data_IF_622120761362
#
_entry.id   IF_622120761362
#
_cell.length_a   1.000
_cell.length_b   1.000
_cell.length_c   1.000
_cell.angle_alpha   90.00
_cell.angle_beta   90.00
_cell.angle_gamma   90.00
#
_symmetry.space_group_name_H-M   'P 1'
#
loop_
_entity.id
_entity.type
_entity.pdbx_description
1 polymer ?
#
# COMPACT_ATOMS: atom_id res chain seq x y z
N UNK A 1 -25.23 19.91 10.38
CA UNK A 1 -25.44 18.50 10.36
C UNK A 1 -24.31 17.81 10.12
N UNK A 2 -24.07 17.51 11.91
CA UNK A 2 -22.82 16.71 12.31
C UNK A 2 -22.54 14.93 12.13
N UNK A 3 -21.66 15.48 10.16
CA UNK A 3 -21.13 13.97 9.73
C UNK A 3 -20.59 13.47 10.59
N UNK A 4 -21.14 11.92 10.96
CA UNK A 4 -20.25 10.87 11.88
C UNK A 4 -18.67 11.12 11.18
N UNK A 5 -17.81 11.06 12.14
CA UNK A 5 -16.60 11.35 11.67
C UNK A 5 -16.80 9.38 10.54
N UNK A 6 -16.35 9.45 9.40
CA UNK A 6 -15.76 8.06 9.31
C UNK A 6 -14.88 7.47 9.81
N UNK A 7 -15.08 6.19 10.14
CA UNK A 7 -13.75 5.28 10.86
C UNK A 7 -12.32 5.87 10.43
N UNK A 8 -11.33 6.57 10.49
CA UNK A 8 -10.44 6.28 9.76
C UNK A 8 -9.78 5.30 9.33
N UNK A 9 -9.57 5.05 7.67
CA UNK A 9 -9.32 4.02 7.45
C UNK A 9 -7.88 4.53 6.12
N UNK A 10 -7.28 3.37 5.70
CA UNK A 10 -6.19 3.71 4.79
C UNK A 10 -7.26 3.68 3.38
N UNK A 11 -6.85 5.22 2.88
CA UNK A 11 -6.92 5.86 1.44
C UNK A 11 -6.09 6.82 1.23
N UNK A 12 -6.06 6.63 -0.34
CA UNK A 12 -4.82 7.73 -1.29
C UNK A 12 -5.97 7.43 -2.80
N UNK A 13 -5.50 8.98 -3.43
CA UNK A 13 -5.58 8.98 -4.68
C UNK A 13 -4.32 8.62 -5.11
N UNK A 14 -4.71 8.08 -6.29
CA UNK A 14 -3.43 7.84 -7.35
C UNK A 14 -3.20 8.23 -8.52
N UNK A 15 -2.36 9.18 -8.95
CA UNK A 15 -2.84 9.58 -10.13
C UNK A 15 -1.68 9.50 -10.81
N UNK A 16 -1.51 8.51 -11.61
CA UNK A 16 -0.51 7.60 -12.70
C UNK A 16 -0.09 8.50 -13.38
N UNK A 17 -0.58 9.35 -14.48
CA UNK A 17 -0.26 10.11 -15.21
C UNK A 17 1.09 11.55 -14.62
N UNK A 18 0.14 11.86 -13.62
CA UNK A 18 1.21 13.19 -12.73
C UNK A 18 2.25 12.37 -11.53
N UNK A 19 1.94 11.15 -11.51
CA UNK A 19 3.39 10.42 -10.58
C UNK A 19 2.78 11.05 -9.41
N UNK A 20 1.69 10.81 -8.84
CA UNK A 20 1.56 11.53 -7.35
C UNK A 20 0.26 10.64 -7.06
N UNK A 21 0.66 10.70 -5.16
CA UNK A 21 0.23 10.48 -4.80
C UNK A 21 0.06 11.11 -3.45
N UNK A 22 -1.66 11.14 -3.67
CA UNK A 22 -2.50 11.86 -2.28
C UNK A 22 -2.88 11.04 -1.24
N UNK A 23 -2.61 11.01 -0.27
CA UNK A 23 -3.09 9.82 0.96
C UNK A 23 -4.13 10.96 1.94
N UNK A 24 -5.06 10.30 1.95
CA UNK A 24 -5.91 10.69 2.65
C UNK A 24 -5.77 10.54 4.29
N UNK A 25 -4.92 11.30 5.28
CA UNK A 25 -5.03 11.16 6.83
C UNK A 25 -6.04 12.03 7.37
N UNK A 26 -6.98 11.30 8.50
CA UNK A 26 -7.54 12.06 9.07
C UNK A 26 -6.90 13.67 9.59
N UNK A 27 -8.04 14.49 10.08
CA UNK A 27 -7.01 16.01 10.74
C UNK A 27 -8.07 15.89 11.46
N UNK A 28 -8.05 16.08 13.23
CA UNK A 28 -6.67 15.75 13.80
C UNK A 28 -6.54 14.32 13.69
N UNK A 29 -4.98 14.13 13.51
CA UNK A 29 -4.87 12.72 13.46
C UNK A 29 -4.92 12.44 14.91
N UNK A 30 -5.63 10.72 14.88
CA UNK A 30 -5.55 9.79 15.86
C UNK A 30 -5.24 8.54 15.74
N UNK A 31 -4.37 7.84 16.48
CA UNK A 31 -3.93 6.34 16.16
C UNK A 31 -5.08 5.68 16.25
N UNK A 32 -5.15 4.67 15.04
CA UNK A 32 -5.91 3.61 15.03
C UNK A 32 -5.63 2.44 14.36
N UNK A 33 -6.20 1.51 14.65
CA UNK A 33 -5.81 0.15 14.25
C UNK A 33 -6.49 -0.31 12.78
N UNK A 34 -5.75 -0.63 12.15
CA UNK A 34 -6.63 -1.33 10.70
C UNK A 34 -6.50 -2.27 10.52
N UNK A 35 -7.08 -3.26 9.86
CA UNK A 35 -7.21 -4.55 9.15
C UNK A 35 -6.13 -4.63 7.99
N UNK A 36 -5.55 -5.01 7.73
CA UNK A 36 -4.56 -5.04 6.85
C UNK A 36 -4.78 -6.28 5.66
N UNK A 37 -5.60 -6.88 4.73
CA UNK A 37 -5.36 -7.99 4.17
C UNK A 37 -3.68 -8.29 3.09
N UNK A 38 -3.42 -9.62 3.90
CA UNK A 38 -2.03 -9.66 3.13
C UNK A 38 -1.57 -10.87 2.19
N UNK A 39 -2.67 -11.70 2.01
CA UNK A 39 -2.74 -12.87 1.51
C UNK A 39 -4.32 -13.46 1.21
N UNK A 40 -4.60 -14.13 0.15
CA UNK A 40 -5.58 -14.86 0.09
C UNK A 40 -4.95 -16.20 -0.82
N UNK A 41 -5.61 -17.29 0.24
CA UNK A 41 -5.88 -18.31 -0.54
C UNK A 41 -6.59 -19.23 -0.61
N UNK A 42 -7.09 -19.61 -2.39
CA UNK A 42 -8.14 -20.17 -3.03
C UNK A 42 -8.31 -21.99 -2.18
N UNK A 43 -9.51 -22.02 -1.65
CA UNK A 43 -9.79 -22.84 -1.19
C UNK A 43 -9.94 -24.17 -1.79
N UNK A 44 -9.85 -25.42 -1.33
CA UNK A 44 -10.16 -26.86 -2.32
C UNK A 44 -11.57 -27.25 -2.72
N UNK A 45 -12.11 -27.16 -3.94
CA UNK A 45 -13.36 -27.68 -4.26
C UNK A 45 -13.91 -26.65 -5.29
N UNK A 46 -15.52 -27.10 -5.35
CA UNK A 46 -15.90 -26.87 -6.77
C UNK A 46 -16.22 -25.00 -6.70
N UNK A 47 -16.70 -24.48 -5.76
CA UNK A 47 -17.00 -23.25 -5.11
C UNK A 47 -15.53 -22.35 -5.39
N UNK A 48 -16.05 -20.94 -5.98
CA UNK A 48 -14.92 -20.04 -6.05
C UNK A 48 -15.10 -19.52 -4.77
N UNK A 49 -14.13 -20.01 -3.74
CA UNK A 49 -13.85 -19.12 -2.24
C UNK A 49 -12.40 -19.53 -1.88
N UNK A 50 -12.22 -18.39 -1.22
CA UNK A 50 -10.72 -17.71 -0.57
C UNK A 50 -10.63 -18.12 0.94
N UNK A 51 -9.88 -18.12 1.48
CA UNK A 51 -9.53 -17.75 2.87
C UNK A 51 -8.47 -16.55 3.12
N UNK A 52 -8.90 -15.66 3.78
CA UNK A 52 -7.96 -14.36 3.84
C UNK A 52 -7.14 -14.16 4.82
N UNK A 53 -6.23 -13.83 4.59
CA UNK A 53 -5.79 -13.73 5.79
C UNK A 53 -5.34 -12.22 6.16
N UNK A 54 -5.48 -11.39 7.35
CA UNK A 54 -5.08 -10.56 7.63
C UNK A 54 -4.53 -9.76 8.85
N UNK A 55 -3.89 -9.19 9.07
CA UNK A 55 -2.81 -8.40 10.22
C UNK A 55 -3.37 -7.31 10.68
N UNK A 56 -3.91 -6.71 12.32
CA UNK A 56 -3.97 -6.02 12.48
C UNK A 56 -3.16 -4.68 12.70
N UNK A 57 -2.94 -3.62 12.21
CA UNK A 57 -1.97 -2.78 12.26
C UNK A 57 -2.44 -1.32 12.55
N UNK A 58 -1.61 -0.97 14.48
CA UNK A 58 -1.91 0.03 14.45
C UNK A 58 -0.60 0.98 14.17
N UNK A 59 -1.41 2.33 13.46
CA UNK A 59 -0.75 3.45 12.86
C UNK A 59 -0.85 4.56 14.14
N UNK A 60 0.34 4.93 14.63
CA UNK A 60 0.44 5.42 16.09
C UNK A 60 0.75 7.27 15.26
N UNK A 61 1.37 7.15 14.11
CA UNK A 61 1.39 8.81 13.39
C UNK A 61 1.30 8.86 12.09
N UNK A 62 1.22 10.23 11.86
CA UNK A 62 0.56 10.92 10.31
C UNK A 62 1.61 9.92 8.81
N UNK A 63 2.92 10.03 9.82
CA UNK A 63 3.77 9.46 8.91
C UNK A 63 4.02 8.17 8.66
N UNK A 64 3.55 6.87 9.68
CA UNK A 64 3.64 5.74 9.34
C UNK A 64 2.32 5.66 8.33
N UNK A 65 1.18 6.36 8.56
CA UNK A 65 0.15 6.37 7.33
C UNK A 65 0.66 6.71 5.85
N UNK A 66 1.16 7.65 5.83
CA UNK A 66 1.76 8.33 4.63
C UNK A 66 2.82 7.38 3.69
N UNK A 67 3.87 6.54 4.92
CA UNK A 67 4.59 5.81 4.15
C UNK A 67 4.11 4.15 3.94
N UNK A 68 3.03 3.90 5.00
CA UNK A 68 2.47 2.34 4.07
C UNK A 68 1.60 3.13 2.68
N UNK A 69 0.82 3.79 2.64
CA UNK A 69 0.13 4.29 1.48
C UNK A 69 1.10 3.96 0.14
N UNK A 70 2.16 5.30 0.40
CA UNK A 70 3.36 5.08 -0.36
C UNK A 70 3.90 3.86 -0.57
N UNK A 71 4.13 2.93 -0.28
CA UNK A 71 4.92 1.59 0.02
C UNK A 71 3.43 0.92 -0.99
N UNK A 72 2.58 0.93 -0.57
CA UNK A 72 1.43 0.23 -1.34
C UNK A 72 0.77 0.41 -2.74
N UNK A 73 0.95 2.01 -2.87
CA UNK A 73 0.69 2.65 -4.54
C UNK A 73 2.28 2.75 -5.44
N UNK A 74 3.59 2.64 -4.77
CA UNK A 74 4.63 2.34 -5.73
C UNK A 74 4.23 0.87 -5.80
N UNK A 75 4.07 -0.36 -4.79
CA UNK A 75 3.80 -1.72 -5.39
C UNK A 75 2.86 -1.86 -6.72
N UNK A 76 2.14 -1.12 -6.52
CA UNK A 76 0.79 -1.18 -7.88
C UNK A 76 1.59 -0.43 -9.38
N UNK A 77 2.15 0.55 -8.83
CA UNK A 77 2.97 1.30 -10.37
C UNK A 77 4.34 0.39 -10.49
N UNK A 78 4.49 -0.26 -9.73
CA UNK A 78 6.06 -1.22 -10.25
C UNK A 78 5.19 -2.26 -10.88
N UNK A 79 4.07 -3.07 -10.21
CA UNK A 79 3.07 -4.42 -11.04
C UNK A 79 2.91 -3.47 -12.26
N UNK A 80 2.33 -2.42 -12.76
CA UNK A 80 1.81 -2.14 -13.85
C UNK A 80 3.30 -1.59 -14.94
N UNK A 81 4.04 -0.74 -14.43
CA UNK A 81 5.18 -0.65 -15.64
C UNK A 81 6.30 -1.25 -15.72
N UNK A 82 6.26 -2.02 -14.36
CA UNK A 82 7.87 -2.48 -14.80
C UNK A 82 7.41 -4.34 -15.38
N UNK A 83 6.39 -5.05 -14.24
CA UNK A 83 5.67 -6.15 -14.68
C UNK A 83 4.88 -6.37 -15.76
N UNK A 84 4.75 -5.38 -16.40
CA UNK A 84 2.94 -5.40 -17.18
C UNK A 84 1.92 -5.90 -17.01
N UNK A 85 2.26 -6.12 -15.64
CA UNK A 85 0.65 -6.83 -15.00
C UNK A 85 -0.46 -5.56 -14.71
N UNK A 86 -1.76 -6.20 -14.24
CA UNK A 86 -2.90 -5.36 -13.88
C UNK A 86 -2.70 -4.88 -13.00
N UNK A 87 -2.65 -3.40 -12.57
CA UNK A 87 -2.81 -2.72 -11.48
C UNK A 87 -3.57 -2.88 -10.23
N UNK A 88 -4.13 -4.30 -9.64
CA UNK A 88 -4.84 -4.47 -8.99
C UNK A 88 -4.82 -6.01 -8.11
N UNK A 89 -3.35 -5.71 -7.66
CA UNK A 89 -3.06 -6.78 -6.84
C UNK A 89 -2.79 -6.31 -5.09
N UNK A 90 -4.17 -6.00 -4.98
CA UNK A 90 -4.07 -4.97 -3.98
C UNK A 90 -3.13 -6.13 -2.45
N UNK A 91 -3.88 -7.22 -2.67
CA UNK A 91 -2.78 -8.09 -1.42
C UNK A 91 -1.51 -8.02 -1.55
N UNK A 92 -0.81 -7.89 -2.45
CA UNK A 92 0.29 -7.94 -2.56
C UNK A 92 0.99 -6.61 -2.74
N UNK A 93 0.20 -5.56 -2.80
CA UNK A 93 0.32 -4.47 -2.45
C UNK A 93 0.58 -4.20 -1.00
N UNK A 94 -0.32 -4.70 -0.54
CA UNK A 94 -0.74 -4.72 1.24
C UNK A 94 0.51 -5.38 1.91
N UNK A 95 0.77 -6.24 1.41
CA UNK A 95 2.18 -7.09 1.46
C UNK A 95 2.95 -6.92 1.73
N UNK A 96 3.31 -6.06 0.66
CA UNK A 96 4.64 -5.52 0.23
C UNK A 96 4.97 -3.97 1.18
N UNK A 97 3.67 -3.07 1.53
CA UNK A 97 3.91 -2.50 2.56
C UNK A 97 3.91 -2.44 4.05
N UNK A 98 3.21 -3.58 4.22
CA UNK A 98 3.41 -4.22 5.77
C UNK A 98 4.78 -4.92 5.96
N UNK A 99 5.82 -4.68 4.79
CA UNK A 99 7.00 -5.44 4.77
C UNK A 99 8.34 -4.11 5.19
N UNK A 100 7.68 -3.27 4.18
CA UNK A 100 8.64 -2.03 4.36
C UNK A 100 8.24 -0.77 4.82
N UNK A 101 6.99 -0.28 5.36
CA UNK A 101 6.50 0.74 5.58
C UNK A 101 7.12 1.73 6.93
N UNK A 102 7.89 0.41 8.02
CA UNK A 102 8.52 0.93 9.24
C UNK A 102 9.65 1.30 9.10
N UNK A 103 10.11 0.15 7.86
CA UNK A 103 12.26 -0.06 7.59
C UNK A 103 12.08 1.11 7.28
N UNK A 104 13.53 1.39 7.95
CA UNK A 104 14.15 2.53 6.83
C UNK A 104 15.09 2.23 5.28
N UNK A 105 14.74 0.91 5.13
CA UNK A 105 15.04 0.59 3.97
C UNK A 105 16.92 1.00 3.33
N UNK A 106 17.30 1.86 3.96
CA UNK A 106 18.92 1.84 3.81
C UNK A 106 19.90 0.46 3.69
N UNK A 107 20.43 0.13 2.38
CA UNK A 107 20.90 -0.82 2.13
C UNK A 107 20.35 -1.83 1.55
N UNK A 108 19.37 -1.77 0.98
CA UNK A 108 18.27 -2.61 0.53
C UNK A 108 18.42 -2.37 -0.88
N UNK A 109 18.75 -3.64 -1.30
CA UNK A 109 19.05 -4.32 -2.55
C UNK A 109 17.57 -4.27 -3.48
N UNK A 110 17.73 -3.16 -4.03
CA UNK A 110 15.97 -3.20 -4.50
C UNK A 110 16.25 -3.64 -5.97
N UNK A 111 17.22 -4.14 -6.90
CA UNK A 111 17.03 -4.56 -8.11
C UNK A 111 16.90 -6.05 -7.56
N UNK A 112 17.41 -6.75 -6.56
CA UNK A 112 17.15 -8.18 -6.02
C UNK A 112 15.58 -8.31 -5.50
N UNK A 113 15.22 -7.09 -4.77
CA UNK A 113 13.86 -7.39 -4.41
C UNK A 113 12.86 -7.04 -5.32
N UNK A 114 13.16 -6.45 -6.29
CA UNK A 114 12.26 -6.20 -7.50
C UNK A 114 12.57 -6.54 -8.71
N UNK A 115 12.56 -7.04 -9.39
CA UNK A 115 13.27 -7.84 -10.73
C UNK A 115 12.53 -6.46 -11.63
N UNK A 116 13.61 -6.63 -12.63
CA UNK A 116 13.29 -5.48 -13.58
C UNK A 116 13.24 -3.94 -13.13
N UNK A 117 13.20 -3.64 -11.49
CA UNK A 117 13.06 -2.05 -10.98
C UNK A 117 14.26 -1.03 -11.57
N UNK A 118 14.23 -0.09 -12.09
CA UNK A 118 15.42 0.52 -12.00
C UNK A 118 15.48 1.79 -11.14
N UNK A 119 16.12 1.82 -10.05
CA UNK A 119 16.10 2.93 -9.06
C UNK A 119 16.43 4.32 -9.56
N UNK A 120 16.82 4.20 -10.90
CA UNK A 120 16.80 5.66 -11.35
C UNK A 120 15.42 6.63 -12.02
N UNK A 121 14.73 5.24 -11.95
CA UNK A 121 13.32 5.67 -12.82
C UNK A 121 12.12 6.00 -11.59
N UNK A 122 12.10 7.23 -11.15
CA UNK A 122 11.49 7.26 -9.73
C UNK A 122 9.76 7.26 -9.74
N UNK A 123 9.47 6.43 -9.07
CA UNK A 123 8.01 5.47 -9.33
C UNK A 123 6.71 6.78 -9.02
N UNK A 124 6.93 7.94 -7.88
CA UNK A 124 5.69 9.21 -7.79
C UNK A 124 6.44 10.02 -7.04
N UNK A 125 6.32 11.32 -7.18
CA UNK A 125 6.08 12.32 -6.47
C UNK A 125 5.60 11.93 -5.28
N UNK A 126 5.80 12.97 -4.42
CA UNK A 126 4.69 13.30 -3.44
C UNK A 126 4.03 14.25 -3.44
N UNK A 127 2.16 15.05 -2.74
CA UNK A 127 1.97 16.07 -3.17
C UNK A 127 2.50 16.94 -2.31
N UNK A 128 2.67 18.20 -1.96
CA UNK A 128 3.86 19.41 -1.40
C UNK A 128 3.42 19.39 -0.44
#
# INVERSE_FOLDING_TARGET
MSLSPLRPHLAAFCWYEDRLIEPQVPEPFRAWEERVYYRARRKPGRRLAFQWFSRRVRFRTRREVLRFVYCHEFYHWYLREVRGGKASAETACDRFALAHFRARNAGVDWTALLPGYDPTRRPLKRAA
#
